data_IF_950081440256
#
_entry.id   IF_950081440256
#
_cell.length_a   1.000
_cell.length_b   1.000
_cell.length_c   1.000
_cell.angle_alpha   90.00
_cell.angle_beta   90.00
_cell.angle_gamma   90.00
#
_symmetry.space_group_name_H-M   'P 1'
#
loop_
_entity.id
_entity.type
_entity.pdbx_description
1 polymer ?
#
# COMPACT_ATOMS: atom_id res chain seq x y z
N UNK A 1 -20.31 -14.13 -19.83
CA UNK A 1 -20.03 -12.62 -19.23
C UNK A 1 -18.89 -13.44 -18.16
N UNK A 2 -17.57 -12.90 -18.06
CA UNK A 2 -16.98 -13.19 -17.48
C UNK A 2 -16.74 -12.53 -15.86
N UNK A 3 -17.12 -13.22 -14.50
CA UNK A 3 -17.22 -12.56 -13.24
C UNK A 3 -15.72 -12.34 -12.98
N UNK A 4 -14.96 -11.40 -12.62
CA UNK A 4 -13.66 -10.69 -11.72
C UNK A 4 -14.29 -11.12 -10.75
N UNK A 5 -14.01 -12.41 -10.37
CA UNK A 5 -13.67 -12.81 -8.70
C UNK A 5 -12.25 -12.29 -7.39
N UNK A 6 -12.72 -10.78 -7.25
CA UNK A 6 -11.66 -10.01 -6.18
C UNK A 6 -11.34 -10.72 -5.22
N UNK A 7 -12.17 -11.54 -4.73
CA UNK A 7 -11.50 -12.11 -3.56
C UNK A 7 -11.28 -13.83 -3.64
N UNK A 8 -11.54 -14.55 -4.78
CA UNK A 8 -11.01 -15.70 -4.52
C UNK A 8 -8.85 -15.30 -5.30
N UNK A 9 -8.38 -14.52 -6.24
CA UNK A 9 -8.22 -13.59 -6.45
C UNK A 9 -6.68 -13.30 -5.40
N UNK A 10 -7.43 -13.08 -4.28
CA UNK A 10 -7.09 -11.87 -3.27
C UNK A 10 -6.57 -12.97 -1.88
N UNK A 11 -7.58 -14.17 -1.92
CA UNK A 11 -6.73 -15.35 -1.20
C UNK A 11 -5.69 -16.27 -2.20
N UNK A 12 -5.59 -16.26 -3.46
CA UNK A 12 -4.67 -16.63 -4.22
C UNK A 12 -3.18 -16.16 -4.11
N UNK A 13 -3.27 -14.94 -3.93
CA UNK A 13 -2.31 -14.05 -3.67
C UNK A 13 -1.78 -14.13 -2.43
N UNK A 14 -2.19 -14.13 -1.19
CA UNK A 14 -2.11 -14.18 -0.11
C UNK A 14 -1.28 -15.68 0.12
N UNK A 15 -1.63 -16.60 -0.08
CA UNK A 15 -1.29 -17.84 -0.01
C UNK A 15 0.32 -18.02 -0.68
N UNK A 16 0.14 -17.63 -1.89
CA UNK A 16 1.06 -16.97 -2.25
C UNK A 16 2.74 -16.56 -2.17
N UNK A 17 2.46 -15.27 -0.96
CA UNK A 17 3.24 -14.67 -0.53
C UNK A 17 3.47 -15.01 0.65
N UNK A 18 2.38 -15.88 1.23
CA UNK A 18 2.73 -16.58 2.43
C UNK A 18 3.99 -17.75 2.63
N UNK A 19 3.75 -18.59 0.96
CA UNK A 19 4.65 -19.20 0.80
C UNK A 19 5.78 -18.49 0.60
N UNK A 20 6.43 -17.59 -0.14
CA UNK A 20 7.69 -16.81 -0.36
C UNK A 20 8.16 -16.68 1.26
N UNK A 21 7.10 -16.16 2.08
CA UNK A 21 7.80 -15.60 3.56
C UNK A 21 8.12 -17.20 4.14
N UNK A 22 7.46 -17.68 3.90
CA UNK A 22 7.71 -19.15 4.86
C UNK A 22 9.66 -19.79 4.20
N UNK A 23 9.44 -19.36 3.02
CA UNK A 23 10.73 -19.84 2.28
C UNK A 23 12.16 -19.11 2.94
N UNK A 24 11.60 -17.71 3.07
CA UNK A 24 12.62 -16.89 3.36
C UNK A 24 13.21 -16.95 5.24
N UNK A 25 12.07 -17.19 5.76
CA UNK A 25 13.03 -17.17 6.95
C UNK A 25 13.18 -19.16 7.28
N UNK A 26 12.49 -19.96 6.09
CA UNK A 26 13.49 -21.26 6.23
C UNK A 26 14.79 -21.43 6.16
N UNK A 27 15.49 -20.34 5.05
CA UNK A 27 16.92 -19.89 4.96
C UNK A 27 17.42 -18.66 5.96
N UNK A 28 16.91 -18.41 6.86
CA UNK A 28 17.65 -17.95 7.96
C UNK A 28 17.45 -16.20 7.96
N UNK A 29 16.33 -16.14 6.48
CA UNK A 29 16.54 -14.54 6.27
C UNK A 29 15.01 -13.94 7.58
N UNK A 30 14.80 -12.66 7.45
CA UNK A 30 14.26 -12.01 8.24
C UNK A 30 13.10 -11.88 7.88
N UNK A 31 12.15 -11.91 8.62
CA UNK A 31 10.64 -12.29 8.71
C UNK A 31 10.11 -10.74 8.49
N UNK A 32 9.44 -10.45 6.82
CA UNK A 32 9.25 -9.08 6.90
C UNK A 32 8.05 -8.91 8.07
N UNK A 33 8.03 -7.05 8.28
CA UNK A 33 7.37 -6.31 9.57
C UNK A 33 7.03 -5.00 8.82
N UNK A 34 5.42 -5.41 8.54
CA UNK A 34 4.70 -4.01 8.00
C UNK A 34 3.95 -3.33 9.42
N UNK A 35 4.35 -1.91 10.03
CA UNK A 35 3.93 -1.35 11.06
C UNK A 35 2.81 -0.47 10.08
N UNK A 36 1.52 -0.07 11.01
CA UNK A 36 0.38 0.73 10.51
C UNK A 36 0.03 1.76 11.63
N UNK A 37 -0.29 2.66 11.32
CA UNK A 37 -0.48 3.96 12.33
C UNK A 37 -1.63 4.57 11.98
N UNK A 38 -2.15 4.54 13.10
CA UNK A 38 -3.88 4.50 13.03
C UNK A 38 -4.33 5.90 13.90
N UNK A 39 -4.91 7.02 13.36
CA UNK A 39 -5.21 8.27 13.97
C UNK A 39 -6.53 8.22 14.40
N UNK A 40 -7.17 8.82 15.56
CA UNK A 40 -8.71 8.89 15.88
C UNK A 40 -9.22 7.46 15.65
N UNK A 41 -11.02 7.67 15.35
CA UNK A 41 -11.82 6.58 15.43
C UNK A 41 -12.61 6.13 14.36
N UNK A 42 -12.39 6.47 13.03
CA UNK A 42 -12.79 6.60 11.81
C UNK A 42 -13.25 4.95 11.55
N UNK A 43 -14.41 4.42 11.65
CA UNK A 43 -14.73 3.29 11.42
C UNK A 43 -14.34 2.44 10.05
N UNK A 44 -14.40 3.18 9.03
CA UNK A 44 -13.94 3.22 7.98
C UNK A 44 -12.12 2.50 7.90
N UNK A 45 -11.67 3.71 8.74
CA UNK A 45 -10.02 3.58 8.47
C UNK A 45 -9.72 2.04 9.68
N UNK A 46 -10.80 2.28 10.47
CA UNK A 46 -10.14 0.93 11.40
C UNK A 46 -10.18 -0.53 10.86
N UNK A 47 -11.73 -0.83 9.84
CA UNK A 47 -12.12 -1.58 9.31
C UNK A 47 -10.79 -2.02 8.41
N UNK A 48 -9.99 -0.86 7.64
CA UNK A 48 -9.19 -1.29 6.80
C UNK A 48 -8.18 -1.70 7.42
N UNK A 49 -7.44 -0.74 8.81
CA UNK A 49 -6.19 -1.57 9.44
C UNK A 49 -6.34 -2.99 9.86
N UNK A 50 -7.76 -3.26 10.41
CA UNK A 50 -8.03 -4.68 10.93
C UNK A 50 -7.96 -5.51 9.68
N UNK A 51 -8.15 -5.39 8.43
CA UNK A 51 -7.99 -5.94 7.32
C UNK A 51 -6.41 -6.55 6.99
N UNK A 52 -5.33 -5.38 7.09
CA UNK A 52 -4.85 -4.95 6.66
C UNK A 52 -3.80 -5.91 7.76
N UNK A 53 -4.03 -6.25 8.92
CA UNK A 53 -3.56 -6.62 9.98
C UNK A 53 -3.61 -8.27 10.30
N UNK A 54 -4.73 -8.60 9.64
CA UNK A 54 -5.56 -10.07 9.48
C UNK A 54 -4.52 -10.61 8.41
N UNK A 55 -4.32 -10.37 6.95
CA UNK A 55 -3.24 -10.22 5.90
C UNK A 55 -1.80 -10.28 6.14
N UNK A 56 -1.31 -9.56 6.82
CA UNK A 56 -0.01 -9.73 7.72
C UNK A 56 -0.21 -11.17 7.68
N UNK A 57 -0.69 -11.74 9.31
CA UNK A 57 -0.86 -13.10 9.78
C UNK A 57 -0.96 -14.23 9.24
N UNK A 58 -2.18 -13.98 8.06
CA UNK A 58 -2.38 -14.73 6.84
C UNK A 58 -0.92 -15.27 5.82
N UNK A 59 0.01 -13.57 5.46
CA UNK A 59 1.19 -13.82 4.96
C UNK A 59 2.33 -14.52 5.46
N UNK A 60 2.30 -14.41 7.10
CA UNK A 60 3.56 -14.92 7.59
C UNK A 60 4.50 -13.96 7.91
N UNK A 61 3.89 -12.09 8.27
CA UNK A 61 4.52 -10.99 8.41
C UNK A 61 4.27 -11.34 9.72
N UNK A 62 5.47 -10.24 10.24
CA UNK A 62 5.15 -9.41 11.68
C UNK A 62 4.70 -7.92 11.31
N UNK A 63 3.22 -8.08 12.36
CA UNK A 63 2.98 -6.91 12.32
C UNK A 63 2.42 -6.14 13.66
N UNK A 64 2.61 -4.54 13.23
CA UNK A 64 2.52 -3.59 14.56
C UNK A 64 1.90 -2.50 14.24
N UNK A 65 0.67 -2.34 15.47
CA UNK A 65 -0.30 -1.61 14.86
C UNK A 65 -0.36 -0.20 15.96
N UNK A 66 0.40 0.71 15.81
CA UNK A 66 -0.09 2.11 16.62
C UNK A 66 -1.26 2.94 16.54
N UNK A 67 -1.69 3.02 17.60
CA UNK A 67 -2.83 3.70 18.02
C UNK A 67 -2.54 5.60 18.20
N UNK A 68 -3.17 6.43 18.15
CA UNK A 68 -3.11 7.92 18.40
C UNK A 68 -4.53 8.16 18.56
N UNK A 69 -4.78 8.87 19.76
CA UNK A 69 -6.42 9.65 19.69
C UNK A 69 -6.42 10.93 18.43
N UNK A 70 -7.54 11.01 17.82
CA UNK A 70 -8.10 12.41 17.41
C UNK A 70 -7.07 13.68 17.50
N UNK A 71 -6.48 14.33 18.75
CA UNK A 71 -5.99 14.97 18.86
C UNK A 71 -4.31 15.08 19.07
N UNK A 72 -3.70 13.99 18.43
CA UNK A 72 -2.45 13.51 18.35
C UNK A 72 -1.96 14.76 17.95
N UNK A 73 -0.85 15.47 18.41
CA UNK A 73 -0.18 16.58 17.34
C UNK A 73 0.35 16.38 16.41
N UNK A 74 0.72 17.20 15.31
CA UNK A 74 1.26 16.71 13.98
C UNK A 74 2.68 16.41 14.25
N UNK A 75 3.51 17.70 14.97
CA UNK A 75 4.78 16.90 15.30
C UNK A 75 5.02 15.40 16.52
N UNK A 76 4.28 15.26 17.24
CA UNK A 76 4.20 13.74 17.79
C UNK A 76 3.61 12.53 16.74
N UNK A 77 3.08 13.16 15.84
CA UNK A 77 2.96 12.03 14.72
C UNK A 77 4.17 12.12 14.10
N UNK A 78 4.41 13.47 13.61
CA UNK A 78 6.00 13.10 12.43
C UNK A 78 7.16 12.38 13.17
N UNK A 79 7.14 12.77 14.59
CA UNK A 79 8.48 12.28 15.47
C UNK A 79 7.92 10.61 15.29
N UNK A 80 6.91 9.80 15.72
CA UNK A 80 6.70 8.56 15.20
C UNK A 80 6.97 8.08 13.78
N UNK A 81 6.67 8.67 12.86
CA UNK A 81 6.95 8.40 11.35
C UNK A 81 9.02 8.54 11.76
N UNK A 82 9.37 9.48 11.85
CA UNK A 82 11.14 9.58 11.38
C UNK A 82 11.23 8.09 12.88
N UNK A 83 11.18 8.24 14.02
CA UNK A 83 11.33 6.76 14.09
C UNK A 83 11.11 5.27 13.90
N UNK A 84 9.72 5.22 12.84
CA UNK A 84 9.85 4.11 12.02
C UNK A 84 10.73 3.80 10.72
N UNK A 85 10.87 5.35 10.01
CA UNK A 85 12.12 5.28 9.35
C UNK A 85 13.20 4.71 9.75
N UNK A 86 13.69 5.02 10.64
CA UNK A 86 15.17 4.64 11.13
C UNK A 86 15.25 3.29 11.85
N UNK A 87 14.04 2.79 12.31
CA UNK A 87 13.55 1.14 12.71
C UNK A 87 14.16 -0.05 11.95
N UNK A 88 14.96 -0.25 11.67
CA UNK A 88 15.58 -1.55 11.13
C UNK A 88 14.79 -3.03 11.07
N UNK A 89 13.58 -2.91 12.15
CA UNK A 89 13.21 -3.98 12.17
C UNK A 89 11.92 -3.89 11.12
N UNK A 90 11.52 -2.73 11.06
CA UNK A 90 10.41 -2.09 10.17
C UNK A 90 10.95 -2.12 8.12
N UNK A 91 10.20 -3.06 7.75
CA UNK A 91 10.51 -3.04 6.40
C UNK A 91 9.43 -1.95 5.72
N UNK A 92 8.47 -1.60 6.39
CA UNK A 92 7.62 -0.69 5.59
C UNK A 92 6.60 -0.46 6.34
N UNK A 93 5.76 0.32 6.07
CA UNK A 93 4.99 1.13 7.06
C UNK A 93 3.97 1.95 6.53
N UNK A 94 2.42 2.35 7.27
CA UNK A 94 1.50 2.88 6.22
C UNK A 94 1.12 4.08 7.42
N UNK A 95 0.69 5.23 6.95
CA UNK A 95 -0.03 6.52 7.98
C UNK A 95 -1.86 6.07 7.28
N UNK A 96 -2.92 5.60 7.35
CA UNK A 96 -3.79 5.45 7.28
C UNK A 96 -4.64 6.47 7.03
N UNK A 97 -5.02 6.90 6.14
CA UNK A 97 -5.51 7.91 5.42
C UNK A 97 -7.21 7.72 6.07
N UNK A 98 -7.99 8.94 5.98
CA UNK A 98 -7.90 9.85 6.13
C UNK A 98 -7.11 10.32 7.79
N UNK A 99 -6.07 11.78 8.04
CA UNK A 99 -6.08 12.11 9.27
C UNK A 99 -6.72 13.23 9.51
N UNK A 100 -7.02 13.23 10.63
CA UNK A 100 -7.43 14.80 11.49
C UNK A 100 -7.52 16.09 10.69
N UNK A 101 -8.18 17.04 10.58
CA UNK A 101 -7.66 18.67 9.81
C UNK A 101 -6.54 19.40 10.02
N UNK A 102 -5.73 19.13 11.18
CA UNK A 102 -5.15 19.42 11.96
C UNK A 102 -3.88 19.23 11.51
N UNK A 103 -4.00 18.10 10.71
CA UNK A 103 -2.66 17.62 11.02
C UNK A 103 -2.19 17.53 8.76
N UNK A 104 -1.43 17.69 8.05
CA UNK A 104 -1.27 17.67 7.08
C UNK A 104 -0.23 16.14 6.57
N UNK A 105 -1.46 15.98 5.73
CA UNK A 105 -1.43 14.19 4.95
C UNK A 105 -0.01 14.64 3.83
N UNK A 106 0.15 15.65 3.30
CA UNK A 106 1.57 15.86 2.65
C UNK A 106 2.57 15.90 3.34
N UNK A 107 2.74 16.20 4.66
CA UNK A 107 4.07 16.21 5.53
C UNK A 107 4.00 15.00 5.97
N UNK A 108 3.12 14.44 6.00
CA UNK A 108 3.18 13.07 7.18
C UNK A 108 3.59 11.87 5.59
N UNK A 109 3.09 12.09 4.12
CA UNK A 109 3.76 11.48 2.71
C UNK A 109 5.12 11.91 3.27
N UNK A 110 5.18 13.27 2.94
CA UNK A 110 6.92 13.38 2.58
C UNK A 110 7.59 12.99 3.64
N UNK A 111 7.42 12.97 4.75
CA UNK A 111 8.64 12.60 5.77
C UNK A 111 9.07 11.23 6.10
N UNK A 112 7.52 10.19 5.64
CA UNK A 112 8.20 8.61 5.36
C UNK A 112 9.06 8.55 3.94
N UNK A 113 10.50 7.50 4.42
CA UNK A 113 10.90 7.34 4.16
C UNK A 113 10.50 6.58 2.87
N UNK A 114 10.74 6.96 1.16
CA UNK A 114 10.14 6.53 0.21
C UNK A 114 10.71 5.16 0.12
N UNK A 115 11.35 4.07 0.74
CA UNK A 115 11.81 2.98 0.57
C UNK A 115 11.29 2.22 1.82
N UNK A 116 10.17 2.64 2.53
CA UNK A 116 9.49 2.25 3.20
C UNK A 116 7.87 2.38 3.50
N UNK A 117 7.92 3.61 2.38
CA UNK A 117 6.34 3.95 1.87
C UNK A 117 5.35 2.61 1.05
N UNK A 118 5.25 2.01 1.54
CA UNK A 118 4.47 0.50 1.23
C UNK A 118 2.81 0.86 0.36
N UNK A 119 2.36 1.88 0.90
CA UNK A 119 1.15 2.81 -0.03
C UNK A 119 1.30 3.17 -1.46
N UNK A 120 3.14 4.05 -1.60
CA UNK A 120 3.25 4.55 -2.86
C UNK A 120 2.76 5.69 -3.29
N UNK A 121 2.56 6.36 -1.98
CA UNK A 121 2.11 7.65 -1.84
C UNK A 121 3.56 8.95 -2.29
N UNK A 122 4.76 8.51 -1.97
CA UNK A 122 5.40 9.14 -1.75
C UNK A 122 5.85 9.96 -2.89
N UNK A 123 6.08 11.63 -3.50
CA UNK A 123 6.45 11.79 -4.64
C UNK A 123 7.68 11.21 -5.31
N UNK A 124 8.55 10.85 -4.71
CA UNK A 124 9.79 9.95 -4.96
C UNK A 124 9.10 8.68 -5.74
N UNK A 125 8.09 7.60 -4.93
CA UNK A 125 7.68 6.34 -5.73
C UNK A 125 6.72 6.71 -6.96
N UNK A 126 5.57 7.87 -6.30
CA UNK A 126 4.98 8.22 -7.63
C UNK A 126 6.12 8.93 -9.09
N UNK A 127 7.00 9.62 -9.04
CA UNK A 127 8.22 9.56 -9.93
C UNK A 127 8.44 8.55 -10.62
N UNK A 128 9.29 7.77 -9.33
CA UNK A 128 9.79 6.35 -10.20
C UNK A 128 8.79 5.73 -11.26
N UNK A 129 7.45 5.26 -10.69
CA UNK A 129 6.59 4.78 -11.10
C UNK A 129 6.09 5.36 -12.68
N UNK A 130 6.20 7.08 -12.65
CA UNK A 130 5.71 7.58 -14.06
C UNK A 130 6.79 7.40 -14.97
N UNK A 131 7.98 6.73 -14.67
CA UNK A 131 8.93 6.90 -15.69
C UNK A 131 9.60 5.44 -15.32
N UNK A 132 8.89 4.22 -15.14
CA UNK A 132 9.07 2.84 -14.88
C UNK A 132 10.61 2.25 -14.01
N UNK A 133 10.92 3.20 -12.99
CA UNK A 133 11.75 2.55 -12.19
C UNK A 133 11.20 1.95 -11.21
N UNK A 134 12.37 1.02 -10.53
CA UNK A 134 11.66 0.13 -9.06
C UNK A 134 11.07 1.38 -8.27
N UNK A 135 10.18 1.20 -7.54
CA UNK A 135 9.03 1.53 -6.80
C UNK A 135 8.02 0.81 -5.82
N UNK A 136 7.87 1.65 -4.55
CA UNK A 136 6.43 1.35 -4.45
C UNK A 136 5.43 2.00 -5.09
N UNK A 137 4.37 0.76 -5.52
CA UNK A 137 2.60 1.43 -6.06
C UNK A 137 1.65 1.32 -5.19
N UNK A 138 0.52 2.08 -5.63
CA UNK A 138 -0.20 2.55 -5.04
C UNK A 138 -1.08 1.22 -4.88
N UNK A 139 -1.54 0.69 -3.76
CA UNK A 139 -2.15 -0.43 -3.41
C UNK A 139 -3.10 -0.90 -4.68
N UNK A 140 -4.72 0.04 -4.12
CA UNK A 140 -5.70 -0.22 -5.17
C UNK A 140 -5.47 0.17 -6.45
N UNK A 141 -4.41 0.62 -7.33
CA UNK A 141 -4.26 0.51 -8.73
C UNK A 141 -3.58 -0.98 -8.98
N UNK A 142 -2.58 -1.04 -8.54
CA UNK A 142 -2.18 -2.16 -8.74
C UNK A 142 -2.66 -3.52 -8.59
N UNK A 143 -3.59 -3.33 -7.34
CA UNK A 143 -4.47 -4.60 -7.29
C UNK A 143 -5.45 -4.80 -8.40
N UNK A 144 -5.86 -3.67 -9.05
CA UNK A 144 -6.83 -3.85 -10.34
C UNK A 144 -6.19 -4.40 -11.54
N UNK A 145 -4.34 -3.71 -11.68
CA UNK A 145 -3.74 -4.85 -12.69
C UNK A 145 -3.18 -5.86 -12.67
N UNK A 146 -3.08 -6.34 -11.01
CA UNK A 146 -3.49 -7.82 -11.36
C UNK A 146 -4.35 -8.59 -10.98
N UNK A 147 -5.11 -8.13 -10.71
CA UNK A 147 -6.97 -8.62 -11.32
C UNK A 147 -6.59 -8.76 -13.01
N UNK A 148 -6.64 -8.15 -13.66
CA UNK A 148 -6.40 -8.00 -14.95
C UNK A 148 -5.73 -9.04 -15.37
N UNK A 149 -4.06 -8.94 -14.94
CA UNK A 149 -3.43 -9.93 -15.71
C UNK A 149 -3.70 -11.09 -15.18
N UNK A 150 -4.20 -11.37 -14.09
CA UNK A 150 -4.53 -12.98 -13.42
C UNK A 150 -6.13 -13.20 -14.37
N UNK A 151 -7.05 -12.97 -14.77
CA UNK A 151 -7.94 -13.21 -15.50
C UNK A 151 -7.37 -13.03 -17.35
N UNK A 152 -5.78 -12.81 -17.75
CA UNK A 152 -5.79 -12.35 -18.40
C UNK A 152 -6.17 -11.85 -19.53
N UNK A 153 -6.82 -10.42 -18.93
CA UNK A 153 -7.39 -9.39 -20.07
C UNK A 153 -6.04 -8.29 -20.61
N UNK A 154 -6.12 -8.31 -21.82
CA UNK A 154 -5.40 -7.85 -22.71
C UNK A 154 -5.58 -6.34 -22.77
N UNK A 155 -4.67 -5.45 -22.27
CA UNK A 155 -5.11 -3.98 -22.31
C UNK A 155 -4.19 -3.05 -23.34
N UNK A 156 -3.28 -3.90 -23.70
CA UNK A 156 -2.43 -3.74 -24.90
C UNK A 156 -3.72 -3.21 -26.36
N UNK A 157 -2.71 -1.34 -26.41
CA UNK A 157 -3.93 -1.24 -27.60
C UNK A 157 -5.71 -0.86 -27.42
N UNK A 158 -5.85 -1.30 -26.11
CA UNK A 158 -7.38 -1.33 -26.03
C UNK A 158 -7.37 0.33 -25.23
N UNK A 159 -8.81 0.87 -25.48
CA UNK A 159 -9.20 1.96 -24.59
C UNK A 159 -9.44 2.25 -23.34
N UNK A 160 -9.17 2.61 -22.58
CA UNK A 160 -9.36 2.59 -20.95
C UNK A 160 -9.73 4.21 -20.58
N UNK A 161 -10.88 4.16 -19.24
CA UNK A 161 -11.26 5.45 -19.68
C UNK A 161 -11.47 5.23 -17.80
N UNK A 162 -10.40 6.08 -17.27
CA UNK A 162 -10.28 6.45 -15.59
C UNK A 162 -11.02 7.16 -15.31
N UNK A 163 -12.14 6.83 -14.47
CA UNK A 163 -13.37 7.84 -13.88
C UNK A 163 -12.71 8.08 -12.35
N UNK A 164 -11.65 9.22 -12.68
CA UNK A 164 -11.12 9.45 -11.16
C UNK A 164 -10.16 10.15 -11.01
N UNK A 165 -9.20 10.88 -10.89
CA UNK A 165 -8.22 12.44 -10.79
C UNK A 165 -7.40 12.64 -8.99
N UNK A 166 -7.70 11.16 -8.41
CA UNK A 166 -7.03 11.35 -6.78
C UNK A 166 -5.57 11.16 -6.94
N UNK A 167 -4.44 11.54 -6.43
CA UNK A 167 -3.43 11.42 -6.29
C UNK A 167 -3.10 10.05 -5.73
N UNK A 168 -3.49 9.35 -5.51
CA UNK A 168 -3.63 7.68 -4.57
C UNK A 168 -4.37 6.36 -5.34
N UNK A 169 -5.33 7.11 -6.20
CA UNK A 169 -5.59 6.15 -7.18
C UNK A 169 -6.22 6.73 -8.40
N UNK A 170 -6.98 7.57 -8.75
CA UNK A 170 -7.25 7.99 -10.07
C UNK A 170 -6.23 8.14 -11.13
N UNK A 171 -4.71 9.19 -11.11
CA UNK A 171 -3.56 9.27 -11.56
C UNK A 171 -2.84 8.08 -11.84
N UNK A 172 -2.79 7.23 -10.56
CA UNK A 172 -1.27 6.23 -10.60
C UNK A 172 -2.19 5.02 -11.83
N UNK A 173 -3.75 4.83 -11.31
CA UNK A 173 -4.43 4.03 -12.56
C UNK A 173 -4.35 4.44 -13.75
N UNK A 174 -4.20 5.59 -14.23
CA UNK A 174 -3.88 5.88 -16.02
C UNK A 174 -2.49 5.83 -16.02
N UNK A 175 -1.65 6.20 -15.26
CA UNK A 175 -0.05 6.26 -15.50
C UNK A 175 -0.19 4.07 -15.94
N UNK A 176 -0.62 3.29 -14.90
CA UNK A 176 -0.37 1.99 -14.57
C UNK A 176 -1.19 1.44 -16.82
N UNK A 177 -2.27 2.32 -16.76
CA UNK A 177 -2.92 1.55 -17.69
C UNK A 177 -1.95 1.99 -18.93
N UNK A 178 -1.45 3.41 -18.53
CA UNK A 178 -0.43 3.64 -19.85
C UNK A 178 0.97 2.68 -20.19
N UNK A 179 1.20 2.45 -19.18
CA UNK A 179 2.35 1.38 -18.88
C UNK A 179 2.28 0.14 -19.52
N UNK A 180 1.01 -0.54 -19.63
CA UNK A 180 0.35 -1.21 -19.94
C UNK A 180 -0.64 -1.18 -21.23
N UNK A 181 0.62 -0.27 -22.04
CA UNK A 181 0.15 -0.09 -23.15
C UNK A 181 -1.64 0.23 -23.99
N UNK A 182 -2.42 0.41 -22.71
CA UNK A 182 -3.36 0.99 -23.39
C UNK A 182 -3.61 2.74 -23.65
N UNK A 183 -4.59 2.67 -24.38
CA UNK A 183 -5.20 4.21 -24.73
C UNK A 183 -5.75 4.87 -23.82
#
# INVERSE_FOLDING_TARGET
MTLIDGKAISEQVKQEIAAEVAEIVAHGGKRPHLAAILVGHDGGSETYVAAKVKACEVCGFKSSLIRYESDVTEDELLAKVRELNEDDDVDGFIVQLPLPKHISEQKVIETIDYRKDVDGFHPINVGRMSIGLPCYVSATPNGILELLKRYRIETSGKKCVVLGRSNIVGKPMAQLMLMADAT
#
